data_IF_480816402665
#
_entry.id   IF_480816402665
#
_cell.length_a   1.000
_cell.length_b   1.000
_cell.length_c   1.000
_cell.angle_alpha   90.00
_cell.angle_beta   90.00
_cell.angle_gamma   90.00
#
_symmetry.space_group_name_H-M   'P 1'
#
loop_
_entity.id
_entity.type
_entity.pdbx_description
1 polymer ?
#
# COMPACT_ATOMS: atom_id res chain seq x y z
N UNK A 1 36.27 -4.46 -17.40
CA UNK A 1 35.82 -4.65 -19.33
C UNK A 1 34.43 -4.07 -19.13
N UNK A 2 34.37 -3.31 -19.77
CA UNK A 2 32.76 -2.58 -19.90
C UNK A 2 32.09 -3.29 -20.91
N UNK A 3 30.60 -2.83 -20.93
CA UNK A 3 29.35 -2.91 -21.68
C UNK A 3 28.22 -2.61 -21.83
N UNK A 4 28.00 -1.35 -21.86
CA UNK A 4 28.07 -0.47 -23.05
C UNK A 4 26.06 -0.82 -22.89
N UNK A 5 25.24 0.38 -22.96
CA UNK A 5 24.45 1.06 -23.08
C UNK A 5 23.85 0.44 -24.15
N UNK A 6 22.93 -0.20 -25.07
CA UNK A 6 22.05 0.03 -26.17
C UNK A 6 20.38 0.76 -25.52
N UNK A 7 20.56 1.90 -26.20
CA UNK A 7 18.97 2.58 -25.94
C UNK A 7 18.60 1.99 -27.33
N UNK A 8 16.88 1.46 -27.28
CA UNK A 8 15.97 1.31 -28.87
C UNK A 8 14.96 1.78 -28.50
N UNK A 9 14.45 2.67 -29.69
CA UNK A 9 13.12 3.25 -29.57
C UNK A 9 12.28 2.57 -29.83
N UNK A 10 10.84 3.07 -28.97
CA UNK A 10 9.65 3.63 -28.69
C UNK A 10 9.09 2.58 -30.13
N UNK A 11 8.20 1.28 -29.30
CA UNK A 11 6.79 0.90 -29.55
C UNK A 11 6.49 0.55 -28.30
N UNK A 12 5.40 0.66 -27.92
CA UNK A 12 4.83 1.43 -26.44
C UNK A 12 5.09 -0.40 -25.72
N UNK A 13 6.32 -0.80 -25.01
CA UNK A 13 6.13 -2.10 -24.44
C UNK A 13 6.28 -1.20 -22.73
N UNK A 14 5.20 -0.67 -21.97
CA UNK A 14 5.41 -0.16 -20.47
C UNK A 14 5.62 -1.24 -19.54
N UNK A 15 6.71 -1.88 -19.28
CA UNK A 15 7.50 -2.82 -18.64
C UNK A 15 7.78 -1.88 -17.62
N UNK A 16 7.25 -1.29 -16.92
CA UNK A 16 7.03 -0.99 -15.14
C UNK A 16 7.80 -1.78 -15.07
N UNK A 17 9.09 -1.58 -14.50
CA UNK A 17 9.51 -3.08 -13.17
C UNK A 17 8.93 -2.81 -11.77
N UNK A 18 9.41 -4.07 -11.20
CA UNK A 18 8.93 -3.95 -9.71
C UNK A 18 8.98 -2.55 -9.62
N UNK A 19 7.72 -1.92 -8.60
CA UNK A 19 7.74 -0.41 -8.44
C UNK A 19 8.00 -0.60 -6.66
N UNK A 20 9.08 -0.25 -6.44
CA UNK A 20 9.89 -0.04 -5.02
C UNK A 20 10.94 -0.42 -5.11
N UNK A 21 11.72 -0.19 -3.63
CA UNK A 21 13.25 -0.73 -3.79
C UNK A 21 13.15 -1.83 -3.03
N UNK A 22 14.38 -2.41 -3.35
CA UNK A 22 14.32 -4.27 -2.83
C UNK A 22 14.38 -4.49 -1.12
N UNK A 23 14.59 -3.40 -0.52
CA UNK A 23 14.40 -2.58 0.97
C UNK A 23 13.47 -2.54 1.48
N UNK A 24 12.62 -1.93 0.73
CA UNK A 24 11.69 -1.48 0.76
C UNK A 24 10.24 -2.56 0.95
N UNK A 25 10.76 -3.33 -0.04
CA UNK A 25 10.03 -5.02 -0.39
C UNK A 25 9.89 -5.71 1.01
N UNK A 26 11.44 -5.81 1.62
CA UNK A 26 11.45 -6.59 2.91
C UNK A 26 10.93 -5.85 4.07
N UNK A 27 11.23 -4.35 4.19
CA UNK A 27 10.50 -4.12 5.24
C UNK A 27 8.64 -4.13 5.39
N UNK A 28 8.37 -3.76 4.20
CA UNK A 28 6.78 -3.68 4.11
C UNK A 28 6.39 -5.24 4.48
N UNK A 29 6.88 -6.50 4.04
CA UNK A 29 6.91 -7.65 4.70
C UNK A 29 7.24 -7.99 5.80
N UNK A 30 8.13 -7.23 6.67
CA UNK A 30 7.94 -7.65 8.04
C UNK A 30 7.69 -6.55 8.83
N UNK A 31 7.14 -5.32 7.95
CA UNK A 31 5.79 -4.39 8.84
C UNK A 31 4.75 -5.55 8.93
N UNK A 32 4.21 -6.36 7.74
CA UNK A 32 2.75 -6.64 7.95
C UNK A 32 2.72 -8.27 8.53
N UNK A 33 3.92 -8.73 8.39
CA UNK A 33 4.30 -9.95 9.46
C UNK A 33 4.05 -9.36 11.06
N UNK A 34 4.16 -8.28 11.64
CA UNK A 34 4.50 -7.63 12.43
C UNK A 34 3.17 -7.61 13.28
N UNK A 35 2.20 -6.87 12.00
CA UNK A 35 0.49 -6.47 12.55
C UNK A 35 -0.32 -7.81 12.24
N UNK A 36 0.12 -8.72 11.59
CA UNK A 36 -0.66 -9.81 11.98
C UNK A 36 0.01 -10.52 13.10
N UNK A 37 0.86 -10.52 13.75
CA UNK A 37 1.85 -11.15 15.40
C UNK A 37 1.14 -10.42 16.41
N UNK A 38 0.25 -9.35 16.00
CA UNK A 38 -0.42 -8.04 16.93
C UNK A 38 0.14 -7.29 17.44
N UNK A 39 0.88 -6.65 16.62
CA UNK A 39 2.27 -5.79 17.31
C UNK A 39 1.82 -4.51 16.06
N UNK A 40 0.74 -4.11 16.31
CA UNK A 40 0.71 -2.88 15.39
C UNK A 40 1.36 -1.67 15.20
N UNK A 41 1.76 -1.30 16.59
CA UNK A 41 2.41 0.25 17.28
C UNK A 41 4.18 -0.75 16.14
N UNK A 42 4.71 -1.83 16.71
CA UNK A 42 6.01 -2.31 15.88
C UNK A 42 5.73 -1.80 14.04
N UNK A 43 5.02 -2.54 13.67
CA UNK A 43 4.37 -2.38 12.41
C UNK A 43 4.08 -1.18 11.43
N UNK A 44 3.71 0.13 12.90
CA UNK A 44 3.36 1.58 12.38
C UNK A 44 4.64 2.20 12.09
N UNK A 45 5.91 1.76 12.83
CA UNK A 45 7.20 2.57 13.20
C UNK A 45 8.24 2.39 11.66
N UNK A 46 7.64 0.87 11.34
CA UNK A 46 8.37 0.46 9.85
C UNK A 46 7.92 1.15 8.88
N UNK A 47 6.91 0.96 8.91
CA UNK A 47 5.62 1.86 7.14
C UNK A 47 6.06 3.13 7.57
N UNK A 48 6.12 4.01 9.01
CA UNK A 48 6.64 5.19 8.84
C UNK A 48 8.30 5.42 8.39
N UNK A 49 8.93 4.59 8.84
CA UNK A 49 10.58 4.59 8.17
C UNK A 49 10.27 4.61 6.46
N UNK A 50 9.41 3.61 5.97
CA UNK A 50 9.35 3.70 4.65
C UNK A 50 8.86 5.12 4.33
N UNK A 51 7.94 5.58 4.48
CA UNK A 51 7.53 6.88 4.46
C UNK A 51 8.19 7.90 4.08
N UNK A 52 9.23 7.77 5.17
CA UNK A 52 10.39 8.90 5.32
C UNK A 52 11.20 9.04 3.86
N UNK A 53 11.69 7.63 3.42
CA UNK A 53 12.38 7.56 2.45
C UNK A 53 11.72 7.76 1.32
N UNK A 54 10.13 7.16 0.91
CA UNK A 54 9.76 7.29 0.16
C UNK A 54 7.67 7.97 0.44
N UNK A 55 7.74 9.09 0.71
CA UNK A 55 6.74 9.86 1.17
C UNK A 55 5.49 9.73 0.48
N UNK A 56 5.63 8.91 -0.88
CA UNK A 56 4.37 8.76 -1.82
C UNK A 56 4.19 7.31 -1.97
N UNK A 57 5.11 6.37 -0.98
CA UNK A 57 4.53 4.87 -0.76
C UNK A 57 3.21 4.38 -0.77
N UNK A 58 2.25 4.05 -1.80
CA UNK A 58 0.83 3.89 -1.84
C UNK A 58 0.98 2.77 -1.22
N UNK A 59 1.40 1.71 -0.96
CA UNK A 59 1.69 0.52 -0.02
C UNK A 59 1.92 0.22 0.88
N UNK A 60 2.71 1.62 1.49
CA UNK A 60 2.85 1.76 3.29
C UNK A 60 1.71 2.56 3.36
N UNK A 61 1.29 3.74 2.48
CA UNK A 61 0.39 4.37 2.78
C UNK A 61 -1.05 3.46 3.11
N UNK A 62 -1.42 2.70 2.31
CA UNK A 62 -2.61 1.80 2.59
C UNK A 62 -2.43 1.13 3.92
N UNK A 63 -1.29 0.49 4.46
CA UNK A 63 -1.34 -0.56 5.24
C UNK A 63 -1.43 0.30 6.77
N UNK A 64 -0.73 1.70 6.95
CA UNK A 64 -1.06 2.51 7.72
C UNK A 64 -2.74 3.13 7.78
N UNK A 65 -3.06 2.78 7.13
CA UNK A 65 -4.40 2.84 7.07
C UNK A 65 -5.23 1.64 7.72
N UNK A 66 -5.00 0.42 7.32
CA UNK A 66 -5.39 -0.46 7.86
C UNK A 66 -5.30 -0.72 10.02
N UNK A 67 -3.93 -0.12 9.94
CA UNK A 67 -3.33 -0.10 11.28
C UNK A 67 -4.45 1.17 11.81
N UNK A 68 -5.12 2.11 11.36
CA UNK A 68 -5.93 3.21 12.19
C UNK A 68 -7.11 2.72 12.21
N UNK A 69 -7.34 1.90 11.20
CA UNK A 69 -8.91 1.34 11.52
C UNK A 69 -8.97 0.27 12.52
N UNK A 70 -7.78 -0.67 12.49
CA UNK A 70 -7.72 -1.49 14.27
C UNK A 70 -7.66 -0.55 15.41
N UNK A 71 -7.08 0.85 15.47
CA UNK A 71 -7.21 1.49 16.12
C UNK A 71 -8.51 2.39 16.79
N UNK A 72 -9.52 1.86 15.59
CA UNK A 72 -10.68 2.94 15.88
C UNK A 72 -10.82 4.23 14.89
N UNK A 73 -9.52 4.27 14.40
CA UNK A 73 -9.85 6.20 13.83
C UNK A 73 -9.87 5.57 12.29
N UNK A 74 -10.70 5.43 11.86
CA UNK A 74 -11.92 5.11 10.49
C UNK A 74 -11.46 6.61 9.62
N UNK A 75 -11.42 7.71 10.22
CA UNK A 75 -11.14 9.42 9.47
C UNK A 75 -9.65 9.23 9.43
N UNK A 76 -8.36 9.10 9.90
CA UNK A 76 -7.31 8.99 9.74
C UNK A 76 -7.01 7.84 8.84
N UNK A 77 -7.50 6.85 9.16
CA UNK A 77 -7.63 5.93 7.74
C UNK A 77 -7.88 6.19 6.19
N UNK A 78 -8.97 6.81 6.22
CA UNK A 78 -9.48 7.70 5.02
C UNK A 78 -8.31 8.79 4.38
N UNK A 79 -7.88 9.22 4.84
CA UNK A 79 -6.83 10.37 5.01
C UNK A 79 -5.74 9.82 4.05
N UNK A 80 -4.97 8.39 4.93
CA UNK A 80 -3.75 7.81 4.33
C UNK A 80 -4.66 7.17 3.30
N UNK A 81 -5.68 6.48 2.95
CA UNK A 81 -6.01 5.56 1.71
C UNK A 81 -6.00 7.04 0.38
N UNK A 82 -6.79 7.98 1.01
CA UNK A 82 -6.98 9.05 -0.24
C UNK A 82 -5.42 9.59 -0.38
N UNK A 83 -4.00 9.97 0.45
CA UNK A 83 -2.70 9.92 -0.34
C UNK A 83 -2.37 8.70 -0.80
N UNK A 84 -2.57 7.75 -0.71
CA UNK A 84 -1.81 6.13 -1.72
C UNK A 84 -2.95 6.26 -3.05
N UNK A 85 -4.38 6.59 -2.82
CA UNK A 85 -4.70 6.81 -4.28
C UNK A 85 -3.77 7.81 -5.12
N UNK A 86 -3.79 8.72 -5.04
CA UNK A 86 -3.17 9.58 -5.23
C UNK A 86 -1.68 9.03 -6.83
N UNK A 87 -1.07 8.10 -5.75
CA UNK A 87 0.49 7.69 -6.41
C UNK A 87 0.00 6.06 -6.77
N UNK A 88 -1.08 5.60 -6.95
CA UNK A 88 -1.36 3.92 -7.17
C UNK A 88 -1.65 3.77 -8.51
N UNK A 89 -1.91 4.44 -9.02
CA UNK A 89 -2.43 4.58 -11.02
C UNK A 89 -0.82 3.96 -11.28
N UNK A 90 -0.83 2.75 -11.99
CA UNK A 90 0.06 2.36 -12.76
C UNK A 90 0.96 1.44 -11.67
N UNK A 91 0.51 1.70 -10.33
CA UNK A 91 1.10 0.92 -9.14
C UNK A 91 1.24 -0.80 -9.41
N UNK A 92 2.01 -1.25 -10.08
CA UNK A 92 1.59 -2.94 -10.24
C UNK A 92 2.43 -3.88 -8.81
N UNK A 93 2.04 -4.48 -8.16
CA UNK A 93 2.34 -5.30 -7.28
C UNK A 93 1.81 -6.22 -6.92
N UNK A 94 2.09 -7.63 -6.97
CA UNK A 94 1.12 -9.10 -6.31
C UNK A 94 1.65 -8.92 -4.82
N UNK A 95 0.07 -8.76 -4.35
CA UNK A 95 -0.13 -9.09 -2.69
C UNK A 95 -0.81 -9.93 -1.83
N UNK A 96 -0.52 -10.42 -1.06
CA UNK A 96 -1.91 -11.31 -0.18
C UNK A 96 -2.55 -9.71 0.95
N UNK A 97 -4.15 -10.75 0.84
CA UNK A 97 -4.68 -9.55 1.36
C UNK A 97 -4.93 -10.12 2.89
N UNK A 98 -5.17 -9.42 4.43
CA UNK A 98 -5.44 -10.20 5.63
C UNK A 98 -6.86 -9.34 6.08
N UNK A 99 -7.86 -10.12 6.33
CA UNK A 99 -9.22 -9.58 7.11
C UNK A 99 -8.91 -9.81 8.15
N UNK A 100 -8.22 -8.94 9.00
CA UNK A 100 -8.15 -8.95 10.31
C UNK A 100 -9.08 -8.11 11.56
N UNK A 101 -9.23 -6.97 10.99
CA UNK A 101 -10.48 -5.84 11.66
C UNK A 101 -11.22 -5.49 11.45
N UNK A 102 -12.53 -6.07 12.54
CA UNK A 102 -13.76 -6.63 12.68
C UNK A 102 -14.35 -7.14 10.82
N UNK A 103 -13.66 -8.33 10.35
CA UNK A 103 -13.86 -8.80 9.01
C UNK A 103 -13.92 -7.78 7.73
N UNK A 104 -12.83 -6.90 7.73
CA UNK A 104 -12.20 -5.72 6.62
C UNK A 104 -10.80 -6.08 6.28
N UNK A 105 -10.78 -6.69 4.85
CA UNK A 105 -9.77 -7.19 4.51
C UNK A 105 -8.65 -5.87 3.70
N UNK A 106 -7.93 -4.73 4.60
CA UNK A 106 -7.79 -3.96 3.93
C UNK A 106 -6.01 -3.73 4.12
N UNK A 107 -4.92 -4.58 4.81
CA UNK A 107 -3.78 -4.40 4.76
C UNK A 107 -3.54 -5.43 3.90
N UNK A 108 -2.38 -4.99 2.78
CA UNK A 108 -1.45 -6.19 2.10
C UNK A 108 -0.02 -6.66 2.46
N UNK A 109 0.28 -7.74 2.15
CA UNK A 109 1.33 -8.28 2.19
C UNK A 109 2.10 -8.58 0.85
N UNK A 110 2.87 -7.47 0.44
CA UNK A 110 4.06 -7.61 -1.05
C UNK A 110 4.55 -8.86 -1.32
N UNK A 111 4.25 -9.31 -2.25
CA UNK A 111 5.18 -11.12 -2.64
C UNK A 111 6.59 -10.49 -3.06
N UNK A 112 7.39 -11.36 -2.91
CA UNK A 112 8.65 -11.29 -2.91
C UNK A 112 8.85 -11.60 -4.64
N UNK A 113 8.22 -12.06 -5.10
CA UNK A 113 8.37 -12.25 -6.53
C UNK A 113 7.51 -11.37 -7.64
N UNK A 114 8.46 -11.14 -8.43
CA UNK A 114 8.09 -9.91 -9.71
C UNK A 114 7.13 -10.13 -10.75
N UNK A 115 6.69 -11.00 -10.80
CA UNK A 115 5.27 -11.26 -11.26
C UNK A 115 4.19 -10.85 -10.70
N UNK A 116 3.92 -9.92 -11.03
CA UNK A 116 2.48 -9.09 -10.66
C UNK A 116 1.58 -8.29 -11.78
N UNK A 117 0.78 -8.76 -12.01
CA UNK A 117 -0.62 -7.94 -12.97
C UNK A 117 -1.35 -7.08 -12.24
N UNK A 118 -1.41 -7.31 -10.75
CA UNK A 118 -2.31 -6.62 -9.59
C UNK A 118 -2.14 -4.94 -9.49
N UNK A 119 -2.97 -4.22 -10.20
CA UNK A 119 -3.04 -2.76 -10.23
C UNK A 119 -3.26 -2.61 -8.92
N UNK A 120 -2.59 -1.63 -8.16
CA UNK A 120 -3.09 -1.05 -6.47
C UNK A 120 -4.17 -0.18 -6.28
N UNK A 121 -4.27 0.30 -7.32
CA UNK A 121 -5.79 2.06 -7.34
C UNK A 121 -7.04 1.16 -7.24
N UNK A 122 -7.58 -0.08 -8.03
CA UNK A 122 -8.36 -0.96 -7.76
C UNK A 122 -8.97 -1.47 -5.92
N UNK A 123 -7.59 -2.21 -5.31
CA UNK A 123 -7.59 -2.47 -4.32
C UNK A 123 -7.69 -1.36 -3.06
N UNK A 124 -7.42 -0.07 -3.41
CA UNK A 124 -7.29 1.05 -2.32
C UNK A 124 -8.69 2.02 -2.90
N UNK A 125 -9.45 1.73 -3.79
CA UNK A 125 -10.76 2.43 -3.74
C UNK A 125 -11.52 1.63 -3.26
N UNK A 126 -11.76 -0.16 -3.31
CA UNK A 126 -12.58 -0.86 -2.56
C UNK A 126 -12.20 -0.88 -1.44
N UNK A 127 -10.73 -0.05 -0.92
CA UNK A 127 -10.51 -0.16 1.07
C UNK A 127 -11.39 0.77 1.66
N UNK A 128 -11.40 1.93 0.46
CA UNK A 128 -11.75 3.12 0.93
C UNK A 128 -13.70 3.08 1.17
N UNK A 129 -13.78 2.56 0.23
CA UNK A 129 -15.46 2.28 -0.13
C UNK A 129 -15.93 1.38 0.99
N UNK A 130 -15.13 0.35 1.70
CA UNK A 130 -15.22 -0.42 2.93
C UNK A 130 -15.54 0.05 3.97
N UNK A 131 -14.22 1.22 4.22
CA UNK A 131 -14.35 2.17 5.51
C UNK A 131 -15.73 3.22 5.23
N UNK A 132 -15.90 3.51 4.63
CA UNK A 132 -16.67 4.83 3.81
C UNK A 132 -18.50 4.14 4.35
N UNK A 133 -18.83 3.03 3.94
CA UNK A 133 -19.82 2.17 4.33
C UNK A 133 -19.97 1.81 5.60
N UNK A 134 -19.28 1.98 6.75
CA UNK A 134 -18.87 1.53 7.93
C UNK A 134 -18.86 3.02 8.80
N UNK A 135 -18.41 4.32 7.98
CA UNK A 135 -19.12 5.68 8.74
C UNK A 135 -19.97 5.90 8.62
N UNK A 136 -20.71 6.93 9.55
CA UNK A 136 -22.15 7.56 9.36
C UNK A 136 -21.76 8.26 8.27
N UNK A 137 -22.46 8.90 7.85
CA UNK A 137 -22.36 9.78 6.91
C UNK A 137 -21.66 11.12 6.94
N UNK A 138 -20.87 11.71 6.23
CA UNK A 138 -20.32 13.37 6.93
C UNK A 138 -21.41 14.24 6.93
N UNK A 139 -21.88 14.88 8.06
CA UNK A 139 -22.68 15.63 7.97
C UNK A 139 -22.49 16.59 6.77
N UNK A 140 -23.18 17.05 6.22
CA UNK A 140 -24.06 17.75 4.52
C UNK A 140 -22.83 18.88 5.39
N UNK A 141 -21.97 19.57 4.88
CA UNK A 141 -21.19 20.91 4.54
C UNK A 141 -20.93 21.52 5.77
N UNK A 142 -19.51 21.40 5.95
CA UNK A 142 -18.87 22.36 6.70
C UNK A 142 -17.59 22.99 5.50
#
# INVERSE_FOLDING_TARGET
>A
MAAAIWAVLLLGNSWAGPQGSPNHTKMMIKSYDLLEAGKPDEAQKIYEQVLKEDPGNPLALNNLAAIMVKKGKPAEALTYLNQALLKAKGYKVMVNRVCEVNGVCLAFRPLQEVYGNQELEPLIRLNIRMIQGKLPAPPPGK
#
